data_IF_381221523765
#
_entry.id   IF_381221523765
#
_cell.length_a   1.000
_cell.length_b   1.000
_cell.length_c   1.000
_cell.angle_alpha   90.00
_cell.angle_beta   90.00
_cell.angle_gamma   90.00
#
_symmetry.space_group_name_H-M   'P 1'
#
loop_
_entity.id
_entity.type
_entity.pdbx_description
1 polymer ?
#
# COMPACT_ATOMS: atom_id res chain seq x y z
N UNK A 1 -20.14 -23.42 -25.66
CA UNK A 1 -20.61 -23.92 -25.04
C UNK A 1 -19.55 -22.92 -23.84
N UNK A 2 -20.20 -21.28 -23.55
CA UNK A 2 -19.29 -20.84 -22.42
C UNK A 2 -19.00 -21.14 -21.37
N UNK A 3 -18.13 -21.18 -20.47
CA UNK A 3 -17.66 -21.55 -19.61
C UNK A 3 -18.08 -20.42 -18.51
N UNK A 4 -19.00 -20.54 -17.50
CA UNK A 4 -19.38 -19.82 -16.59
C UNK A 4 -18.68 -19.73 -15.60
N UNK A 5 -17.36 -19.72 -15.67
CA UNK A 5 -16.05 -19.11 -14.47
C UNK A 5 -16.55 -17.96 -13.78
N UNK A 6 -17.84 -18.04 -13.50
CA UNK A 6 -17.65 -16.72 -11.94
C UNK A 6 -17.27 -17.34 -11.29
N UNK A 7 -16.15 -17.98 -10.79
CA UNK A 7 -15.89 -18.73 -9.40
C UNK A 7 -16.43 -17.83 -8.76
N UNK A 8 -17.45 -18.71 -8.11
CA UNK A 8 -18.08 -17.73 -6.68
C UNK A 8 -17.09 -18.45 -5.52
N UNK A 9 -16.42 -17.36 -4.69
CA UNK A 9 -15.66 -17.58 -3.86
C UNK A 9 -15.92 -18.91 -3.10
N UNK A 10 -15.28 -19.60 -3.55
CA UNK A 10 -15.49 -21.03 -2.38
C UNK A 10 -15.60 -21.00 -0.73
N UNK A 11 -16.09 -21.67 -0.65
CA UNK A 11 -16.30 -21.88 1.00
C UNK A 11 -15.16 -21.54 1.77
N UNK A 12 -14.67 -22.95 1.05
CA UNK A 12 -12.66 -22.94 1.66
C UNK A 12 -12.05 -21.87 1.65
N UNK A 13 -12.07 -21.17 0.29
CA UNK A 13 -10.96 -20.20 0.10
C UNK A 13 -11.56 -18.67 0.79
N UNK A 14 -12.58 -18.79 1.07
CA UNK A 14 -13.33 -17.75 1.64
C UNK A 14 -12.52 -18.11 3.24
N UNK A 15 -12.72 -19.19 4.11
CA UNK A 15 -12.21 -19.30 5.13
C UNK A 15 -10.71 -18.88 5.29
N UNK A 16 -9.88 -19.42 4.34
CA UNK A 16 -8.62 -19.50 4.27
C UNK A 16 -7.87 -17.74 4.21
N UNK A 17 -8.70 -17.12 3.44
CA UNK A 17 -9.02 -15.57 3.35
C UNK A 17 -8.76 -14.98 4.71
N UNK A 18 -9.98 -15.15 5.02
CA UNK A 18 -10.48 -15.07 6.45
C UNK A 18 -8.99 -15.24 7.89
N UNK A 19 -8.53 -16.41 7.78
CA UNK A 19 -7.53 -16.45 8.56
C UNK A 19 -6.63 -16.33 8.48
N UNK A 20 -5.74 -15.84 7.11
CA UNK A 20 -4.71 -15.13 6.55
C UNK A 20 -5.10 -13.58 6.53
N UNK A 21 -6.17 -12.85 6.56
CA UNK A 21 -6.35 -11.50 6.39
C UNK A 21 -6.70 -10.89 7.84
N UNK A 22 -7.55 -12.05 8.61
CA UNK A 22 -8.31 -11.80 9.48
C UNK A 22 -9.51 -10.65 9.22
N UNK A 23 -9.96 -10.94 8.14
CA UNK A 23 -11.12 -10.15 7.75
C UNK A 23 -12.53 -11.17 8.28
N UNK A 24 -13.25 -10.65 8.55
CA UNK A 24 -14.70 -11.49 8.36
C UNK A 24 -15.26 -11.62 7.10
N UNK A 25 -16.28 -12.70 7.34
CA UNK A 25 -16.78 -12.92 6.25
C UNK A 25 -17.86 -12.20 5.47
N UNK A 26 -18.28 -11.25 6.13
CA UNK A 26 -19.24 -9.99 5.95
C UNK A 26 -18.01 -9.11 5.01
N UNK A 27 -17.50 -8.96 5.67
CA UNK A 27 -16.04 -7.66 5.46
C UNK A 27 -15.51 -8.66 3.95
N UNK A 28 -14.61 -9.76 3.48
CA UNK A 28 -14.58 -10.29 2.42
C UNK A 28 -15.75 -10.19 1.60
N UNK A 29 -16.79 -10.71 1.72
CA UNK A 29 -18.04 -10.31 0.94
C UNK A 29 -18.26 -8.98 -0.09
N UNK A 30 -17.76 -7.80 1.22
CA UNK A 30 -18.38 -6.60 0.97
C UNK A 30 -16.93 -6.27 -0.40
N UNK A 31 -15.70 -6.59 0.39
CA UNK A 31 -14.76 -5.85 -0.66
C UNK A 31 -14.79 -6.92 -2.10
N UNK A 32 -15.20 -8.03 -2.25
CA UNK A 32 -15.30 -8.87 -3.51
C UNK A 32 -16.30 -8.48 -4.58
N UNK A 33 -17.61 -7.51 -3.65
CA UNK A 33 -18.63 -7.38 -4.27
C UNK A 33 -17.56 -5.49 -4.80
N UNK A 34 -17.13 -5.22 -4.27
CA UNK A 34 -16.04 -4.47 -4.35
C UNK A 34 -15.02 -4.46 -5.81
N UNK A 35 -14.73 -5.59 -5.70
CA UNK A 35 -13.40 -6.29 -6.54
C UNK A 35 -14.31 -6.15 -8.05
N UNK A 36 -15.42 -7.00 -7.52
CA UNK A 36 -16.16 -6.63 -9.08
C UNK A 36 -16.99 -5.68 -9.91
N UNK A 37 -17.08 -4.31 -8.92
CA UNK A 37 -17.36 -3.63 -9.27
C UNK A 37 -16.32 -2.67 -10.44
N UNK A 38 -15.34 -3.20 -9.68
CA UNK A 38 -14.10 -2.45 -10.48
C UNK A 38 -13.40 -3.48 -11.92
N UNK A 39 -14.00 -4.57 -11.78
CA UNK A 39 -13.35 -5.32 -12.91
C UNK A 39 -14.54 -5.30 -13.91
N UNK A 40 -14.92 -4.25 -14.20
CA UNK A 40 -15.50 -3.87 -15.59
C UNK A 40 -16.02 -4.75 -16.71
N UNK A 41 -14.74 -5.51 -16.99
CA UNK A 41 -14.43 -6.75 -18.08
C UNK A 41 -14.88 -7.76 -17.85
N UNK A 42 -15.20 -7.88 -16.32
CA UNK A 42 -15.49 -9.38 -16.06
C UNK A 42 -14.45 -10.23 -16.01
N UNK A 43 -13.36 -10.25 -16.18
CA UNK A 43 -12.09 -10.87 -16.68
C UNK A 43 -10.92 -11.42 -15.22
N UNK A 44 -11.82 -11.55 -14.05
CA UNK A 44 -10.97 -12.01 -12.92
C UNK A 44 -9.84 -11.45 -12.38
N UNK A 45 -9.70 -10.31 -12.92
CA UNK A 45 -8.32 -9.30 -11.82
C UNK A 45 -9.11 -7.82 -12.35
N UNK A 46 -7.90 -6.98 -11.67
CA UNK A 46 -7.78 -6.10 -11.73
C UNK A 46 -6.42 -5.04 -12.58
N UNK A 47 -6.74 -4.42 -13.47
CA UNK A 47 -5.45 -3.37 -14.11
C UNK A 47 -4.99 -2.14 -13.39
N UNK A 48 -4.15 -1.40 -13.84
CA UNK A 48 -3.73 -0.46 -13.30
C UNK A 48 -4.74 0.87 -13.43
N UNK A 49 -5.27 0.51 -14.61
CA UNK A 49 -6.78 1.57 -14.93
C UNK A 49 -7.83 1.31 -14.13
N UNK A 50 -7.81 0.05 -13.61
CA UNK A 50 -9.04 -0.32 -12.75
C UNK A 50 -9.21 0.35 -11.37
N UNK A 51 -7.55 -0.07 -10.82
CA UNK A 51 -7.30 0.75 -9.61
C UNK A 51 -7.28 2.30 -9.67
N UNK A 52 -7.02 3.12 -10.39
CA UNK A 52 -7.28 4.69 -10.72
C UNK A 52 -8.67 5.13 -10.66
N UNK A 53 -9.75 4.37 -11.43
CA UNK A 53 -11.00 4.34 -10.93
C UNK A 53 -11.68 4.58 -9.66
N UNK A 54 -10.56 4.25 -8.90
CA UNK A 54 -10.98 4.44 -7.27
C UNK A 54 -10.60 5.91 -6.89
N UNK A 55 -12.51 6.33 -6.10
CA UNK A 55 -12.18 7.50 -6.37
C UNK A 55 -11.14 8.50 -4.87
N UNK A 56 -10.90 7.63 -3.73
CA UNK A 56 -9.98 7.30 -2.42
C UNK A 56 -8.93 7.40 -3.13
N UNK A 57 -8.41 6.81 -4.07
CA UNK A 57 -7.34 6.45 -4.63
C UNK A 57 -7.04 7.81 -5.62
N UNK A 58 -7.68 8.23 -6.54
CA UNK A 58 -7.58 8.79 -7.58
C UNK A 58 -6.98 10.67 -6.77
N UNK A 59 -8.06 10.71 -5.52
CA UNK A 59 -7.97 11.88 -4.68
C UNK A 59 -6.60 12.23 -3.75
N UNK A 60 -5.85 11.09 -4.05
CA UNK A 60 -4.85 10.93 -3.00
C UNK A 60 -4.00 11.41 -3.65
N UNK A 61 -2.59 12.15 -3.23
CA UNK A 61 -1.51 12.01 -3.40
C UNK A 61 -0.64 11.11 -3.87
N UNK A 62 -0.47 10.46 -3.46
CA UNK A 62 0.36 9.28 -3.40
C UNK A 62 -0.60 7.91 -3.90
N UNK A 63 -1.76 8.24 -4.59
CA UNK A 63 -2.67 7.28 -5.02
C UNK A 63 -1.60 6.25 -6.51
N UNK A 64 -1.02 7.40 -7.19
CA UNK A 64 -0.31 6.45 -8.18
C UNK A 64 0.67 5.84 -7.69
N UNK A 65 1.48 6.67 -7.12
CA UNK A 65 2.93 5.57 -6.15
C UNK A 65 1.85 4.67 -5.38
N UNK A 66 0.71 4.53 -4.90
CA UNK A 66 0.41 3.09 -4.16
C UNK A 66 0.42 2.10 -5.13
N UNK A 67 -0.24 2.57 -6.31
CA UNK A 67 -0.56 1.60 -7.28
C UNK A 67 0.97 0.82 -7.40
N UNK A 68 1.69 2.04 -7.87
CA UNK A 68 2.77 1.04 -8.11
C UNK A 68 3.58 0.20 -7.45
N UNK A 69 3.15 0.41 -6.13
CA UNK A 69 4.02 -0.47 -4.97
C UNK A 69 3.48 -1.63 -4.95
N UNK A 70 1.68 -1.40 -4.96
CA UNK A 70 0.74 -2.77 -5.42
C UNK A 70 1.26 -3.68 -6.58
N UNK A 71 1.86 -2.63 -7.79
CA UNK A 71 1.76 -3.67 -8.86
C UNK A 71 3.45 -4.16 -8.82
N UNK A 72 3.85 -3.82 -8.46
CA UNK A 72 5.03 -4.55 -7.88
C UNK A 72 5.65 -5.79 -7.04
N UNK A 73 4.47 -5.64 -5.73
CA UNK A 73 4.55 -6.89 -5.07
C UNK A 73 3.67 -7.94 -5.38
N UNK A 74 2.60 -7.54 -6.03
CA UNK A 74 1.50 -8.27 -6.77
C UNK A 74 1.14 -8.94 -8.09
N UNK A 75 1.52 -7.95 -8.93
CA UNK A 75 1.27 -8.02 -10.59
C UNK A 75 2.33 -8.40 -10.96
N UNK A 76 1.69 -10.32 -11.53
CA UNK A 76 2.37 -11.02 -12.57
C UNK A 76 1.66 -10.31 -13.86
N UNK A 77 2.48 -9.79 -14.71
CA UNK A 77 1.89 -8.97 -15.40
C UNK A 77 1.01 -8.08 -15.75
N UNK A 78 0.84 -6.90 -14.74
CA UNK A 78 0.03 -5.85 -14.34
C UNK A 78 -1.21 -6.13 -14.10
N UNK A 79 -1.73 -7.23 -13.48
CA UNK A 79 -2.73 -7.99 -13.04
C UNK A 79 -2.65 -8.51 -11.41
N UNK A 80 -4.03 -8.16 -11.02
CA UNK A 80 -4.47 -8.38 -9.79
C UNK A 80 -5.49 -9.02 -9.44
N UNK A 81 -5.25 -10.17 -8.84
CA UNK A 81 -6.91 -11.31 -8.75
C UNK A 81 -7.05 -10.78 -7.28
N UNK A 82 -8.62 -11.17 -6.84
CA UNK A 82 -9.14 -10.52 -6.06
C UNK A 82 -8.18 -11.31 -4.49
N UNK A 83 -7.39 -12.40 -4.49
CA UNK A 83 -6.95 -13.07 -3.47
C UNK A 83 -5.83 -12.11 -3.38
N UNK A 84 -4.67 -11.35 -4.08
CA UNK A 84 -3.80 -10.68 -4.06
C UNK A 84 -4.57 -8.93 -3.25
N UNK A 85 -5.62 -8.71 -3.93
CA UNK A 85 -6.35 -7.38 -4.26
C UNK A 85 -6.88 -6.85 -2.19
N UNK A 86 -7.10 -8.42 -1.74
CA UNK A 86 -7.92 -8.85 -0.21
C UNK A 86 -6.08 -8.46 0.72
N UNK A 87 -5.58 -9.06 0.51
CA UNK A 87 -3.74 -9.40 1.06
C UNK A 87 -3.31 -7.80 1.15
N UNK A 88 -3.20 -7.05 -0.10
CA UNK A 88 -3.32 -5.81 0.06
C UNK A 88 -4.33 -5.01 1.45
N UNK A 89 -5.21 -5.39 0.91
CA UNK A 89 -6.27 -4.34 2.12
C UNK A 89 -6.32 -4.47 3.47
N UNK A 90 -5.49 -6.22 3.20
CA UNK A 90 -5.03 -6.95 4.84
C UNK A 90 -4.17 -5.83 5.93
N UNK A 91 -3.11 -5.21 4.26
CA UNK A 91 -1.69 -3.89 5.45
C UNK A 91 -2.60 -3.03 5.86
N UNK A 92 -3.35 -2.60 5.77
CA UNK A 92 -4.43 -1.43 5.65
C UNK A 92 -5.26 -1.55 7.05
N UNK A 93 -5.59 -2.49 7.51
CA UNK A 93 -6.13 -2.95 8.72
C UNK A 93 -5.73 -2.26 10.21
N UNK A 94 -6.29 -1.93 10.87
CA UNK A 94 -6.43 -1.47 12.47
C UNK A 94 -5.68 -2.94 12.90
N UNK A 95 -4.41 -2.49 13.32
CA UNK A 95 -4.64 -3.90 14.37
C UNK A 95 -5.22 -3.56 15.55
N UNK A 96 -6.17 -2.97 15.89
CA UNK A 96 -7.01 -3.19 17.01
C UNK A 96 -7.19 -4.22 17.94
N UNK A 97 -6.91 -5.68 17.46
CA UNK A 97 -7.39 -6.64 17.94
C UNK A 97 -5.96 -7.54 17.90
N UNK A 98 -4.78 -7.54 18.88
CA UNK A 98 -3.62 -8.51 18.67
C UNK A 98 -3.81 -9.38 18.83
N UNK A 99 -5.23 -10.92 18.61
CA UNK A 99 -5.17 -11.91 18.19
C UNK A 99 -5.81 -12.07 17.38
N UNK A 100 -5.73 -11.14 15.94
CA UNK A 100 -6.00 -10.80 14.69
C UNK A 100 -4.85 -10.26 13.79
N UNK A 101 -3.31 -10.07 14.87
CA UNK A 101 -2.20 -9.93 13.87
C UNK A 101 -2.20 -11.09 12.98
N UNK A 102 -2.13 -10.57 11.69
CA UNK A 102 -1.41 -11.62 10.36
C UNK A 102 0.16 -10.87 10.05
N UNK A 103 1.00 -11.91 9.28
CA UNK A 103 2.23 -11.21 8.81
C UNK A 103 1.90 -9.96 8.02
N UNK A 104 0.82 -9.66 7.23
CA UNK A 104 0.61 -8.56 6.14
C UNK A 104 0.14 -7.53 7.29
N UNK A 105 -0.25 -6.99 8.44
CA UNK A 105 -0.86 -6.22 9.51
C UNK A 105 0.72 -5.53 10.66
N UNK A 106 1.52 -6.34 10.58
CA UNK A 106 2.65 -6.13 11.50
C UNK A 106 3.21 -4.65 11.39
N UNK A 107 3.46 -4.54 12.30
CA UNK A 107 4.24 -2.61 12.19
C UNK A 107 5.50 -2.45 11.35
N UNK A 108 6.09 -3.70 11.19
CA UNK A 108 7.55 -4.43 10.36
C UNK A 108 6.74 -4.19 8.78
N UNK A 109 5.76 -4.91 9.10
CA UNK A 109 5.29 -4.91 7.13
C UNK A 109 4.31 -3.61 6.72
N UNK A 110 3.77 -3.00 7.74
CA UNK A 110 3.35 -1.64 7.23
C UNK A 110 4.66 -0.41 6.83
N UNK A 111 5.29 -0.82 7.79
CA UNK A 111 6.50 0.31 7.85
C UNK A 111 7.34 0.00 6.46
N UNK A 112 7.71 -1.02 6.19
CA UNK A 112 8.39 -1.60 4.80
C UNK A 112 7.43 -1.32 3.40
N UNK A 113 6.23 -1.46 3.88
CA UNK A 113 5.17 -0.90 2.69
C UNK A 113 5.39 0.45 2.83
N UNK A 114 5.62 1.47 3.33
CA UNK A 114 5.53 2.94 3.08
C UNK A 114 6.86 2.98 2.74
N UNK A 115 8.00 2.13 3.38
CA UNK A 115 9.44 2.12 2.48
C UNK A 115 9.47 2.09 0.94
N UNK A 116 8.66 0.86 0.61
CA UNK A 116 8.51 0.54 -0.88
C UNK A 116 7.93 2.18 -1.52
N UNK A 117 7.08 2.68 -0.88
CA UNK A 117 6.12 4.30 -1.88
C UNK A 117 7.35 5.13 -2.06
N UNK A 118 8.02 5.33 -0.95
CA UNK A 118 9.45 6.41 -1.40
C UNK A 118 10.70 5.65 -2.02
N UNK A 119 10.83 4.41 -1.75
CA UNK A 119 11.82 3.31 -2.91
C UNK A 119 11.26 2.81 -4.21
N UNK A 120 11.61 3.76 -5.29
CA UNK A 120 11.26 3.49 -6.70
C UNK A 120 12.02 2.66 -7.54
N UNK A 121 13.47 2.86 -6.92
CA UNK A 121 14.38 1.64 -8.22
C UNK A 121 14.31 0.23 -7.43
N UNK A 122 14.01 -0.05 -6.30
CA UNK A 122 14.09 -0.75 -5.32
C UNK A 122 15.14 -1.44 -4.54
N UNK A 123 16.26 -0.22 -4.19
CA UNK A 123 17.68 -0.53 -4.24
C UNK A 123 17.44 -0.39 -2.38
N UNK A 124 16.57 -0.73 -1.90
CA UNK A 124 16.23 -0.91 -0.39
C UNK A 124 17.30 0.55 0.53
N UNK A 125 17.24 1.34 -0.31
CA UNK A 125 17.70 2.85 0.16
C UNK A 125 16.85 3.47 -0.47
N UNK A 126 16.25 4.98 0.31
CA UNK A 126 15.50 6.48 -0.21
C UNK A 126 16.41 7.43 -0.34
N UNK A 127 17.07 7.41 -1.66
CA UNK A 127 17.83 8.87 -1.84
C UNK A 127 17.61 10.09 -1.82
N UNK A 128 17.83 10.97 -2.29
CA UNK A 128 17.57 12.38 -2.00
C UNK A 128 16.37 12.79 -3.27
N UNK A 129 16.69 12.30 -4.32
CA UNK A 129 15.88 12.19 -5.29
C UNK A 129 14.57 12.02 -5.29
N UNK A 130 13.97 10.80 -4.82
CA UNK A 130 13.36 9.50 -4.51
C UNK A 130 12.28 10.39 -3.55
N UNK A 131 12.95 11.07 -1.92
CA UNK A 131 12.66 11.46 -0.74
C UNK A 131 11.44 12.91 -1.28
N UNK A 132 12.02 13.77 -2.50
CA UNK A 132 12.45 15.15 -3.07
C UNK A 132 10.75 14.68 -3.80
N UNK A 133 10.74 14.02 -4.55
CA UNK A 133 9.62 13.30 -5.41
C UNK A 133 8.42 12.80 -4.36
N UNK A 134 8.14 12.25 -3.45
CA UNK A 134 7.30 12.18 -2.30
C UNK A 134 7.06 13.45 -1.93
N UNK A 135 7.85 14.01 -1.58
CA UNK A 135 7.37 15.72 -1.01
C UNK A 135 6.63 16.32 -1.94
N UNK A 136 7.50 16.49 -3.37
CA UNK A 136 6.58 16.84 -4.42
C UNK A 136 5.56 16.85 -4.35
N UNK A 137 4.61 15.58 -4.09
CA UNK A 137 3.60 14.95 -4.71
C UNK A 137 2.75 15.40 -3.36
N UNK A 138 3.05 15.47 -1.86
CA UNK A 138 2.63 15.62 -0.68
C UNK A 138 1.88 17.16 -0.65
N UNK A 139 2.93 17.96 -1.10
CA UNK A 139 3.40 19.37 -0.90
C UNK A 139 2.44 20.44 -2.03
N UNK A 140 2.19 19.83 -3.21
CA UNK A 140 1.59 20.96 -4.23
C UNK A 140 2.39 21.40 -4.56
N UNK A 141 1.57 22.49 -5.13
CA UNK A 141 2.07 23.36 -5.95
C UNK A 141 2.28 25.05 -4.81
N UNK A 142 2.07 24.76 -3.64
CA UNK A 142 2.23 25.76 -2.50
C UNK A 142 3.41 26.28 -2.27
N UNK A 143 4.60 25.39 -2.01
CA UNK A 143 5.88 25.55 -1.82
C UNK A 143 6.74 25.71 -2.88
N UNK A 144 8.00 26.87 -3.09
CA UNK A 144 8.84 26.54 -3.67
C UNK A 144 10.10 25.32 -3.95
N UNK A 145 10.22 24.85 -5.22
CA UNK A 145 11.12 23.94 -5.37
C UNK A 145 12.11 23.75 -4.41
N UNK A 146 12.83 25.24 -4.21
CA UNK A 146 14.34 25.39 -3.05
C UNK A 146 13.80 24.93 -1.83
N UNK A 147 12.94 25.20 -1.57
CA UNK A 147 12.02 25.26 -0.10
C UNK A 147 11.93 23.17 0.49
N UNK A 148 11.71 23.02 -0.98
CA UNK A 148 11.35 21.42 -0.55
C UNK A 148 12.53 20.61 -0.54
N UNK A 149 13.40 21.35 -1.40
CA UNK A 149 14.86 20.85 -1.25
C UNK A 149 15.78 20.89 -0.14
N UNK A 150 15.63 21.66 0.70
CA UNK A 150 15.88 22.36 2.16
C UNK A 150 15.43 21.18 2.48
N UNK A 151 14.27 20.78 2.54
CA UNK A 151 13.25 19.70 3.75
C UNK A 151 13.94 18.68 3.42
N UNK A 152 14.05 18.09 2.62
CA UNK A 152 14.67 17.15 1.87
C UNK A 152 16.17 16.75 2.58
N UNK A 153 17.19 18.06 1.61
CA UNK A 153 18.16 17.88 2.52
C UNK A 153 18.58 17.65 4.34
N UNK A 154 17.66 18.50 4.88
CA UNK A 154 17.74 18.64 6.20
C UNK A 154 17.39 16.94 6.52
N UNK A 155 15.96 16.67 6.14
CA UNK A 155 15.73 15.06 6.48
C UNK A 155 16.96 14.05 6.54
N UNK A 156 17.39 14.42 5.49
CA UNK A 156 18.41 12.79 5.17
C UNK A 156 19.69 13.40 5.94
N UNK A 157 20.23 14.60 6.15
CA UNK A 157 21.42 15.14 7.31
C UNK A 157 20.68 14.59 8.85
N UNK A 158 19.24 14.83 9.24
CA UNK A 158 19.28 14.43 10.28
C UNK A 158 18.77 12.73 10.50
N UNK A 159 18.50 11.96 9.38
CA UNK A 159 18.30 10.73 9.32
C UNK A 159 19.66 9.24 9.04
N UNK A 160 20.36 10.30 8.41
CA UNK A 160 21.55 9.42 7.51
C UNK A 160 22.42 9.36 8.53
N UNK A 161 22.80 7.94 9.41
CA UNK A 161 23.99 8.13 10.41
C UNK A 161 25.02 7.43 9.56
N UNK A 162 25.34 6.70 8.59
CA UNK A 162 26.20 6.26 7.94
C UNK A 162 26.98 6.85 6.93
N UNK A 163 26.35 8.11 6.82
CA UNK A 163 26.67 9.22 5.47
C UNK A 163 26.74 8.96 4.28
N UNK A 164 26.36 8.09 3.77
CA UNK A 164 25.97 7.56 2.33
C UNK A 164 24.94 8.07 1.57
N UNK A 165 24.21 9.21 2.22
CA UNK A 165 23.37 10.25 1.67
C UNK A 165 22.02 9.72 1.33
N UNK A 166 21.97 8.70 1.67
CA UNK A 166 20.32 7.85 1.50
C UNK A 166 19.82 7.37 2.76
N UNK A 167 18.57 7.15 2.91
CA UNK A 167 17.93 6.65 4.51
C UNK A 167 17.75 5.17 3.92
N UNK A 168 18.69 4.25 4.52
CA UNK A 168 18.25 2.59 4.83
C UNK A 168 16.77 2.74 5.56
N UNK A 169 16.28 1.24 5.55
CA UNK A 169 14.92 1.09 5.98
C UNK A 169 14.76 1.08 7.34
N UNK A 170 16.52 0.60 8.01
CA UNK A 170 16.94 0.63 9.48
C UNK A 170 17.00 1.72 10.07
N UNK A 171 17.15 3.08 9.50
CA UNK A 171 17.31 4.35 9.78
C UNK A 171 15.50 4.78 9.61
N UNK A 172 15.24 4.52 8.78
CA UNK A 172 13.78 5.01 8.27
C UNK A 172 12.65 4.13 9.67
N UNK A 173 12.88 3.05 9.86
CA UNK A 173 12.60 2.14 11.35
C UNK A 173 12.63 3.26 12.21
N UNK A 174 13.28 4.06 12.17
CA UNK A 174 14.26 4.36 13.67
C UNK A 174 13.65 5.74 13.87
N UNK A 175 13.09 6.44 12.91
CA UNK A 175 12.46 7.35 12.90
C UNK A 175 10.97 7.40 12.98
N UNK A 176 10.39 6.60 12.25
CA UNK A 176 9.24 6.28 12.52
C UNK A 176 8.75 5.61 14.13
N UNK A 177 9.90 5.17 14.65
CA UNK A 177 9.70 4.47 15.79
C UNK A 177 8.60 5.40 17.26
N UNK A 178 8.44 6.75 16.70
CA UNK A 178 7.90 7.22 17.46
C UNK A 178 6.41 7.51 16.57
N UNK A 179 6.02 7.40 15.64
CA UNK A 179 4.90 7.64 15.15
C UNK A 179 4.13 6.29 15.33
N UNK A 180 3.01 6.37 15.38
CA UNK A 180 1.91 5.14 15.23
C UNK A 180 1.41 5.02 14.01
N UNK A 181 2.77 4.43 13.08
CA UNK A 181 1.78 4.17 11.79
C UNK A 181 1.33 3.05 11.82
N UNK A 182 0.74 2.45 12.92
CA UNK A 182 -0.89 1.60 12.92
C UNK A 182 -1.85 2.72 12.77
N UNK A 183 -1.85 3.58 13.13
CA UNK A 183 -3.31 4.55 13.46
C UNK A 183 -3.05 5.18 12.37
N UNK A 184 -1.98 6.19 11.81
CA UNK A 184 -1.62 6.73 10.71
C UNK A 184 -2.14 5.87 9.16
N UNK A 185 -1.51 4.35 8.64
CA UNK A 185 -1.86 4.17 7.86
C UNK A 185 -3.37 3.00 7.87
N UNK A 186 -4.20 3.51 8.92
CA UNK A 186 -4.97 2.84 8.97
C UNK A 186 -6.49 3.42 8.24
N UNK A 187 -6.64 2.44 7.09
CA UNK A 187 -8.14 3.01 6.34
C UNK A 187 -9.54 2.43 7.38
N UNK A 188 -10.20 3.68 7.85
CA UNK A 188 -11.65 3.54 8.48
C UNK A 188 -12.77 2.91 7.02
N UNK A 189 -12.13 2.94 5.98
CA UNK A 189 -13.23 2.27 5.50
C UNK A 189 -13.72 0.55 5.62
N UNK A 190 -12.79 0.38 5.80
CA UNK A 190 -12.91 -1.02 6.69
C UNK A 190 -13.94 -1.76 7.97
N UNK A 191 -13.96 -0.49 8.78
CA UNK A 191 -15.06 -0.51 9.88
C UNK A 191 -16.60 -0.37 9.37
#
# INVERSE_FOLDING_TARGET
MGSNASIMLQQEDLQNICQQTGFTVKQVQRLYSRFKALDKRDCGYLTREDLQCIPEVNINPLGERLIDVIMDDYGEHNKINFKQFIFLLAKFRQGKIKSLITEYNTRESKLRFLFDMYDRNHDLKIDRSELLDVLKMMVGGNIHDDQIATIADHTIGELDKDGDRSITFEEFCKTLERIDADEKMSMKFLS
#
